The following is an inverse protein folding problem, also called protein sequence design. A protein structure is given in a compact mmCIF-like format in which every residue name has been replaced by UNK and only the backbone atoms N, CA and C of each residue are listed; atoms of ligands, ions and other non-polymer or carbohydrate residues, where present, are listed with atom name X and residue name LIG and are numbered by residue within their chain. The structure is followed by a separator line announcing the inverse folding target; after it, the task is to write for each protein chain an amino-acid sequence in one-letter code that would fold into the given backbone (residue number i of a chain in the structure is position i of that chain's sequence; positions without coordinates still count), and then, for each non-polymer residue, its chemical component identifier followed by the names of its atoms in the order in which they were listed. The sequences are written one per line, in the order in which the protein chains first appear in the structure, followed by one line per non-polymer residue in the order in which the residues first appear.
data_IF_695189728727
#
_entry.id   IF_695189728727
#
_cell.length_a   1.000
_cell.length_b   1.000
_cell.length_c   1.000
_cell.angle_alpha   90.00
_cell.angle_beta   90.00
_cell.angle_gamma   90.00
#
_symmetry.space_group_name_H-M   'P 1'
#
loop_
_entity.id
_entity.type
_entity.pdbx_description
1 polymer ?
#
# COMPACT_ATOMS: atom_id res chain seq x y z
N UNK A 1 1.84 -32.17 -5.54
CA UNK A 1 2.00 -32.03 -7.48
C UNK A 1 2.22 -30.44 -7.75
N UNK A 2 1.99 -29.98 -8.72
CA UNK A 2 2.48 -28.88 -9.37
C UNK A 2 1.35 -27.67 -8.75
N UNK A 3 0.40 -27.95 -8.67
CA UNK A 3 -0.90 -27.01 -8.57
C UNK A 3 -0.95 -26.55 -7.26
N UNK A 4 -0.35 -27.61 -6.56
CA UNK A 4 -0.57 -27.78 -4.74
C UNK A 4 0.93 -26.80 -4.24
N UNK A 5 1.84 -26.88 -5.07
CA UNK A 5 3.30 -25.99 -4.82
C UNK A 5 2.81 -24.52 -5.09
N UNK A 6 2.07 -24.34 -6.67
CA UNK A 6 2.22 -23.01 -6.71
C UNK A 6 1.18 -22.91 -5.70
N UNK A 7 -0.21 -23.17 -5.19
CA UNK A 7 -1.03 -22.87 -3.58
C UNK A 7 -0.51 -22.40 -3.05
N UNK A 8 0.62 -23.21 -2.50
CA UNK A 8 1.62 -22.58 -1.37
C UNK A 8 2.37 -21.65 -1.68
N UNK A 9 3.05 -21.31 -2.70
CA UNK A 9 3.38 -20.32 -3.28
C UNK A 9 2.72 -19.01 -2.91
N UNK A 10 1.85 -19.16 -3.62
CA UNK A 10 0.41 -18.07 -3.74
C UNK A 10 0.39 -17.79 -2.30
N UNK A 11 -0.21 -18.53 -1.46
CA UNK A 11 -0.37 -18.27 -0.09
C UNK A 11 0.77 -17.65 0.53
N UNK A 12 1.65 -18.33 0.66
CA UNK A 12 2.91 -17.52 1.51
C UNK A 12 3.40 -16.15 0.99
N UNK A 13 2.78 -15.87 -0.52
CA UNK A 13 2.98 -14.59 -1.32
C UNK A 13 1.95 -13.49 -0.36
N UNK A 14 0.63 -13.93 -0.59
CA UNK A 14 -0.21 -13.30 0.35
C UNK A 14 0.12 -13.12 1.62
N UNK A 15 0.92 -14.04 2.59
CA UNK A 15 0.48 -13.76 3.98
C UNK A 15 1.87 -12.76 3.39
N UNK A 16 3.07 -12.87 3.25
CA UNK A 16 4.00 -11.84 3.26
C UNK A 16 3.64 -10.51 2.78
N UNK A 17 2.66 -10.24 1.24
CA UNK A 17 2.14 -8.79 1.09
C UNK A 17 0.99 -8.29 2.61
N UNK A 18 0.54 -8.91 2.86
CA UNK A 18 -0.30 -8.98 4.04
C UNK A 18 0.47 -8.64 5.36
N UNK A 19 1.27 -8.66 5.66
CA UNK A 19 2.34 -8.63 6.33
C UNK A 19 3.13 -7.57 6.07
N UNK A 20 3.22 -6.83 5.46
CA UNK A 20 4.12 -5.30 4.35
C UNK A 20 2.83 -4.69 4.25
N UNK A 21 1.36 -5.02 3.81
CA UNK A 21 0.66 -3.81 3.55
C UNK A 21 0.01 -3.25 4.91
N UNK A 22 -0.51 -4.35 5.65
CA UNK A 22 -0.98 -3.39 7.00
C UNK A 22 -0.10 -2.62 8.06
N UNK A 23 1.27 -2.77 7.89
CA UNK A 23 2.18 -1.62 8.50
C UNK A 23 2.18 -0.82 7.79
N UNK A 24 2.16 -0.12 6.51
CA UNK A 24 2.08 0.44 5.63
C UNK A 24 0.95 1.52 5.88
N UNK A 25 -0.27 1.04 5.49
CA UNK A 25 -1.59 1.62 5.75
C UNK A 25 -2.20 1.76 6.97
N UNK A 26 -1.33 1.16 8.03
CA UNK A 26 -1.81 2.03 9.38
C UNK A 26 -0.68 3.03 9.72
N UNK A 27 0.45 3.00 9.37
CA UNK A 27 1.57 4.11 9.07
C UNK A 27 1.24 5.02 8.47
N UNK A 28 0.53 4.91 7.26
CA UNK A 28 -0.45 6.35 6.22
C UNK A 28 -1.66 6.79 7.57
N UNK A 29 -2.54 5.61 7.68
CA UNK A 29 -3.40 6.42 8.49
C UNK A 29 -3.33 6.91 9.40
N UNK A 30 -2.10 6.37 10.23
CA UNK A 30 -1.49 7.04 11.54
C UNK A 30 -1.00 8.87 11.08
N UNK A 31 -0.47 8.73 10.36
CA UNK A 31 0.56 10.04 9.77
C UNK A 31 -0.94 11.35 9.23
N UNK A 32 -1.84 10.63 8.79
CA UNK A 32 -3.06 11.76 8.05
C UNK A 32 -3.46 12.09 9.31
N UNK A 33 -4.07 11.65 10.74
CA UNK A 33 -4.79 11.46 11.50
C UNK A 33 -3.88 12.57 12.64
N UNK A 34 -2.97 12.18 12.66
CA UNK A 34 -1.90 13.46 13.28
C UNK A 34 -2.10 14.97 12.72
N UNK A 35 -1.65 14.65 11.52
CA UNK A 35 -2.08 16.87 10.49
C UNK A 35 -3.11 16.54 10.90
N UNK A 36 -4.58 16.04 10.58
CA UNK A 36 -5.45 15.83 10.46
C UNK A 36 -5.89 16.72 11.85
N UNK A 37 -5.87 15.91 12.99
CA UNK A 37 -6.05 16.15 14.21
C UNK A 37 -5.30 18.01 14.94
N UNK A 38 -4.07 17.95 13.99
CA UNK A 38 -3.59 19.32 14.39
C UNK A 38 -3.89 20.20 13.53
N UNK A 39 -4.30 20.18 12.53
CA UNK A 39 -5.10 21.01 11.76
C UNK A 39 -6.66 21.54 12.21
N UNK A 40 -7.25 20.99 12.37
CA UNK A 40 -8.71 20.68 12.99
C UNK A 40 -8.26 21.77 14.28
N UNK A 41 -7.84 21.07 15.19
CA UNK A 41 -7.33 21.63 16.20
C UNK A 41 -6.94 23.58 15.76
N UNK A 42 -6.20 23.43 15.70
CA UNK A 42 -5.68 24.93 14.89
C UNK A 42 -6.80 26.01 14.52
N UNK A 43 -7.31 25.20 13.22
CA UNK A 43 -8.96 25.94 12.42
C UNK A 43 -10.06 26.29 14.09
N UNK A 44 -10.02 24.99 14.62
CA UNK A 44 -11.46 25.61 15.75
C UNK A 44 -10.93 26.71 16.92
N UNK A 45 -9.75 26.56 17.04
CA UNK A 45 -9.21 27.88 18.12
C UNK A 45 -9.11 28.87 17.51
N UNK A 46 -10.44 29.62 17.39
CA UNK A 46 -10.57 30.83 17.17
C UNK A 46 -12.19 31.54 17.49
N UNK A 47 -12.00 32.69 17.57
CA UNK A 47 -13.35 33.43 17.87
C UNK A 47 -13.99 33.75 16.27
N UNK A 48 -15.14 34.25 16.58
CA UNK A 48 -16.30 34.39 15.65
C UNK A 48 -15.76 36.03 15.33
N UNK A 49 -14.64 36.39 14.94
CA UNK A 49 -13.89 37.62 14.49
C UNK A 49 -12.97 37.42 13.03
N UNK A 50 -12.84 38.11 12.35
CA UNK A 50 -12.00 37.95 11.17
C UNK A 50 -10.55 38.58 11.63
N UNK A 51 -10.61 39.66 12.59
CA UNK A 51 -9.14 40.30 13.10
C UNK A 51 -8.60 39.51 14.12
N UNK A 52 -9.29 39.06 14.80
CA UNK A 52 -9.08 38.62 16.19
C UNK A 52 -9.37 37.23 16.76
N UNK A 53 -8.17 36.46 17.68
CA UNK A 53 -8.25 35.46 17.86
C UNK A 53 -8.58 34.41 17.09
N UNK A 54 -7.29 34.06 16.41
CA UNK A 54 -7.16 32.87 15.28
C UNK A 54 -6.02 32.07 15.80
N UNK A 55 -5.97 31.07 15.19
CA UNK A 55 -4.85 29.73 15.02
C UNK A 55 -4.11 29.56 13.81
N UNK A 56 -4.76 30.10 13.07
CA UNK A 56 -4.41 30.08 11.53
C UNK A 56 -4.62 31.37 10.60
N UNK A 57 -3.62 32.00 10.48
CA UNK A 57 -3.51 33.47 9.65
C UNK A 57 -3.44 33.38 8.16
N UNK A 58 -3.56 34.28 7.26
CA UNK A 58 -3.46 34.65 5.78
C UNK A 58 -1.53 34.90 5.95
N UNK A 59 -1.15 34.28 4.87
CA UNK A 59 0.18 34.87 4.23
C UNK A 59 0.42 36.04 4.70
N UNK A 60 0.02 36.82 4.51
CA UNK A 60 0.17 38.32 4.07
C UNK A 60 -0.86 39.42 4.77
N UNK A 61 -0.55 39.88 6.06
CA UNK A 61 -1.45 40.90 6.84
C UNK A 61 -2.17 40.10 7.87
N UNK A 62 -2.73 41.13 8.92
CA UNK A 62 -3.18 40.46 10.18
C UNK A 62 -4.66 40.27 10.51
N UNK A 63 -5.16 39.25 9.43
CA UNK A 63 -6.32 38.39 9.42
C UNK A 63 -6.30 36.78 9.42
N UNK A 64 -7.38 36.69 10.04
CA UNK A 64 -7.88 34.57 9.90
C UNK A 64 -7.61 34.48 8.06
N UNK A 65 -6.82 33.20 8.23
CA UNK A 65 -6.77 32.19 6.93
C UNK A 65 -8.40 32.98 5.74
N UNK A 66 -8.26 33.20 4.32
CA UNK A 66 -9.75 33.26 3.69
C UNK A 66 -9.90 31.98 3.12
N UNK A 67 -8.60 30.91 2.60
CA UNK A 67 -8.45 30.08 1.76
C UNK A 67 -8.81 28.38 1.97
N UNK A 68 -9.76 28.48 3.18
CA UNK A 68 -10.52 27.08 3.25
C UNK A 68 -9.06 26.34 4.12
N UNK A 69 -8.00 27.07 4.84
CA UNK A 69 -7.19 26.00 5.45
C UNK A 69 -6.98 24.59 6.23
N UNK A 70 -8.53 24.13 5.89
CA UNK A 70 -8.85 22.44 6.56
C UNK A 70 -9.44 21.91 5.12
N UNK A 71 -9.24 22.49 3.68
CA UNK A 71 -9.91 21.45 2.87
C UNK A 71 -8.66 20.33 3.00
N UNK A 72 -9.43 19.35 2.95
CA UNK A 72 -8.93 18.08 3.01
C UNK A 72 -8.71 17.33 4.36
N UNK A 73 -9.15 17.81 5.49
CA UNK A 73 -9.25 17.47 6.52
C UNK A 73 -10.46 17.57 7.14
N UNK A 74 -10.77 15.75 8.21
CA UNK A 74 -12.01 15.70 8.59
C UNK A 74 -12.11 14.40 7.34
N UNK A 75 -11.32 13.51 6.79
CA UNK A 75 -11.52 12.57 5.95
C UNK A 75 -12.36 11.63 6.76
N UNK A 76 -13.73 10.64 6.44
CA UNK A 76 -13.40 9.77 7.04
C UNK A 76 -12.40 8.61 6.26
N UNK A 77 -12.74 7.46 7.04
CA UNK A 77 -11.82 6.43 6.54
C UNK A 77 -12.89 5.25 5.39
N UNK A 78 -12.53 6.14 4.44
CA UNK A 78 -13.17 5.13 3.27
C UNK A 78 -13.36 4.05 3.58
N UNK A 79 -14.11 2.98 3.34
CA UNK A 79 -14.39 1.20 3.11
C UNK A 79 -14.44 1.04 1.26
N UNK A 80 -14.90 2.20 0.87
CA UNK A 80 -15.10 1.67 -0.52
C UNK A 80 -13.53 1.68 -1.48
N UNK A 81 -13.17 0.76 -1.86
CA UNK A 81 -11.78 0.72 -2.75
C UNK A 81 -12.00 1.90 -3.97
N UNK A 82 -11.41 3.10 -3.44
CA UNK A 82 -10.76 3.92 -4.64
C UNK A 82 -9.63 3.48 -5.63
N UNK A 83 -9.93 3.60 -6.94
CA UNK A 83 -8.34 3.25 -7.80
C UNK A 83 -7.59 4.71 -7.72
N UNK A 84 -6.43 4.21 -7.12
CA UNK A 84 -5.72 5.39 -6.76
C UNK A 84 -4.07 4.59 -6.73
N UNK A 85 -3.28 4.62 -7.75
CA UNK A 85 -1.58 4.48 -8.16
C UNK A 85 -1.23 5.88 -7.59
N UNK A 86 -1.46 6.23 -6.04
CA UNK A 86 -0.69 7.20 -5.41
C UNK A 86 0.36 6.89 -4.96
N UNK A 87 1.60 7.50 -5.75
CA UNK A 87 2.87 7.50 -5.10
C UNK A 87 2.99 8.22 -3.80
N UNK A 88 2.72 7.46 -2.60
CA UNK A 88 2.61 8.71 -1.44
C UNK A 88 3.90 8.89 -0.93
N UNK A 89 5.16 7.89 -0.76
CA UNK A 89 6.02 8.13 -0.54
C UNK A 89 6.72 9.57 -1.31
N UNK A 90 6.33 9.83 -2.62
CA UNK A 90 7.01 10.47 -3.45
C UNK A 90 6.44 12.08 -3.27
N UNK A 91 5.34 12.18 -2.95
CA UNK A 91 3.92 12.83 -2.19
C UNK A 91 4.80 13.80 -0.80
N UNK A 92 4.51 12.56 0.12
CA UNK A 92 4.79 13.05 1.25
C UNK A 92 6.31 13.26 1.37
N UNK A 93 7.30 13.23 0.61
CA UNK A 93 8.56 13.82 0.36
C UNK A 93 8.86 15.22 -0.30
N UNK A 94 7.80 15.32 -1.30
CA UNK A 94 7.73 16.52 -1.93
C UNK A 94 7.04 17.32 -1.21
N UNK A 95 5.91 16.77 0.09
CA UNK A 95 5.43 18.21 0.39
C UNK A 95 6.28 18.29 1.52
N UNK A 96 6.85 17.37 2.52
CA UNK A 96 7.65 18.05 3.54
C UNK A 96 8.81 17.16 3.80
N UNK A 97 9.56 17.65 2.48
CA UNK A 97 10.65 17.50 2.60
C UNK A 97 11.50 18.60 2.29
N UNK A 98 11.23 19.74 2.16
CA UNK A 98 11.75 21.43 2.11
C UNK A 98 11.43 21.74 3.49
N UNK A 99 11.98 22.07 3.99
CA UNK A 99 12.33 23.66 5.19
C UNK A 99 10.96 24.33 4.56
N UNK A 100 10.10 24.40 6.10
CA UNK A 100 9.06 25.91 5.85
C UNK A 100 9.40 26.50 6.73
N UNK A 101 8.92 27.89 7.13
CA UNK A 101 8.99 28.70 8.23
C UNK A 101 8.03 29.14 8.61
N UNK A 102 7.19 28.90 9.60
CA UNK A 102 5.92 28.97 10.23
C UNK A 102 6.15 30.29 10.64
N UNK A 103 5.46 31.60 10.32
CA UNK A 103 5.63 32.98 10.47
C UNK A 103 4.76 33.00 11.72
N UNK A 104 5.47 33.53 12.81
CA UNK A 104 4.53 34.09 14.06
C UNK A 104 4.47 35.41 14.15
N UNK A 105 3.90 36.06 13.22
CA UNK A 105 3.76 37.58 13.08
C UNK A 105 3.01 38.58 13.94
N UNK A 106 2.00 37.68 14.66
CA UNK A 106 0.76 38.69 15.63
C UNK A 106 1.09 38.24 16.92
N UNK A 107 1.19 38.35 17.98
CA UNK A 107 1.36 38.29 19.03
C UNK A 107 0.08 38.27 19.86
N UNK A 108 -0.46 37.04 20.27
CA UNK A 108 -1.54 36.87 21.32
C UNK A 108 -2.94 37.18 19.93
N UNK A 109 -2.76 36.12 19.21
CA UNK A 109 -4.06 35.50 18.13
C UNK A 109 -4.11 34.52 18.22
N UNK A 110 -3.14 33.40 18.61
CA UNK A 110 -3.41 32.18 18.76
C UNK A 110 -3.42 31.98 20.39
N UNK A 111 -4.50 31.05 20.77
CA UNK A 111 -3.99 31.09 22.14
C UNK A 111 -2.99 30.03 22.64
N UNK A 112 -2.53 28.81 21.77
CA UNK A 112 -1.77 28.00 21.69
C UNK A 112 -0.34 28.91 21.74
N UNK A 113 -0.18 29.74 20.87
CA UNK A 113 1.03 30.34 21.17
C UNK A 113 1.59 31.82 21.93
N UNK A 114 0.27 31.93 22.67
CA UNK A 114 -0.16 32.99 23.56
C UNK A 114 1.68 32.97 24.84
N UNK A 115 1.57 33.58 25.78
CA UNK A 115 2.09 33.42 26.81
C UNK A 115 1.58 32.13 27.58
N UNK A 116 1.77 30.85 27.66
CA UNK A 116 1.19 29.94 28.56
C UNK A 116 1.81 29.58 30.26
N UNK A 117 2.42 30.34 30.24
CA UNK A 117 3.13 30.30 32.05
C UNK A 117 2.12 31.31 32.81
N UNK A 118 1.23 32.01 32.02
CA UNK A 118 0.30 33.02 32.67
C UNK A 118 -0.80 32.19 32.83
N UNK A 119 -1.33 30.68 31.98
CA UNK A 119 -2.34 29.94 32.14
C UNK A 119 -2.18 28.67 32.73
N UNK A 120 -0.62 28.20 33.38
CA UNK A 120 -0.17 27.01 33.88
C UNK A 120 0.97 27.29 34.76
N UNK A 121 1.31 26.58 35.69
CA UNK A 121 2.00 27.23 36.87
C UNK A 121 3.10 26.02 36.78
N UNK A 122 3.08 25.04 35.74
CA UNK A 122 4.11 24.09 35.88
C UNK A 122 4.80 23.77 34.59
N UNK A 123 4.65 24.24 33.42
CA UNK A 123 5.37 23.87 32.55
C UNK A 123 6.79 23.61 32.20
N UNK A 124 7.26 22.86 32.38
CA UNK A 124 8.38 21.83 32.04
C UNK A 124 9.05 22.15 30.34
N UNK A 125 9.38 23.29 30.24
CA UNK A 125 10.06 23.37 28.65
C UNK A 125 8.70 23.53 27.68
N UNK A 126 9.40 23.36 26.29
CA UNK A 126 8.29 23.66 25.03
C UNK A 126 6.96 22.71 24.90
N UNK A 127 6.00 23.23 24.87
CA UNK A 127 4.83 21.97 23.84
C UNK A 127 5.34 21.48 22.82
N UNK A 128 5.70 20.50 22.84
CA UNK A 128 5.92 19.61 21.06
C UNK A 128 4.78 19.24 20.90
N UNK A 129 3.96 19.74 19.63
CA UNK A 129 2.97 19.22 18.29
C UNK A 129 4.00 18.53 16.95
N UNK A 130 3.24 17.35 16.54
CA UNK A 130 3.85 16.45 15.78
C UNK A 130 5.09 16.76 15.25
N UNK A 131 5.30 15.77 16.57
CA UNK A 131 6.52 15.27 17.00
C UNK A 131 7.63 15.81 17.35
N UNK A 132 7.27 16.76 17.82
CA UNK A 132 8.21 18.59 17.93
C UNK A 132 8.67 19.26 15.99
N UNK A 133 8.05 18.72 15.20
CA UNK A 133 8.15 19.64 14.23
C UNK A 133 7.69 21.42 14.63
N UNK A 134 6.93 21.36 14.89
CA UNK A 134 6.33 22.43 15.87
C UNK A 134 6.18 22.54 17.51
N UNK A 135 7.36 23.82 17.75
CA UNK A 135 7.83 23.85 19.61
C UNK A 135 7.16 24.68 19.85
N UNK A 136 6.28 25.18 20.26
CA UNK A 136 5.56 25.96 21.28
C UNK A 136 6.24 26.40 22.50
N UNK A 137 6.97 27.65 22.78
CA UNK A 137 7.36 28.22 23.75
C UNK A 137 6.35 28.06 25.13
N UNK A 138 6.60 28.00 26.10
CA UNK A 138 5.84 28.16 27.14
C UNK A 138 5.79 30.02 27.46
N UNK A 139 6.10 30.74 27.31
CA UNK A 139 6.48 32.41 27.08
C UNK A 139 5.74 32.87 25.88
N UNK A 140 5.34 32.02 25.19
CA UNK A 140 4.29 32.27 23.63
C UNK A 140 5.33 32.46 22.91
N UNK A 141 5.01 32.40 21.35
CA UNK A 141 5.74 31.99 20.07
C UNK A 141 6.00 30.59 19.95
N UNK A 142 6.65 30.71 18.96
CA UNK A 142 7.28 29.10 18.82
C UNK A 142 8.73 29.32 18.22
N UNK A 143 9.48 28.44 19.11
CA UNK A 143 11.12 28.28 18.80
C UNK A 143 11.69 28.45 17.78
N UNK A 144 12.68 28.98 17.51
CA UNK A 144 13.20 29.15 16.27
C UNK A 144 13.86 27.45 15.59
N UNK A 145 14.27 26.78 16.22
CA UNK A 145 14.34 25.26 15.79
C UNK A 145 12.84 24.24 15.73
N UNK A 146 11.98 24.63 15.97
CA UNK A 146 10.45 24.43 16.20
C UNK A 146 9.27 24.77 14.87
N UNK A 147 10.25 25.68 13.94
CA UNK A 147 9.18 26.34 12.77
C UNK A 147 8.85 25.33 11.70
N UNK A 148 9.32 24.02 11.54
CA UNK A 148 9.41 23.56 10.44
C UNK A 148 10.32 23.50 9.63
N UNK A 149 11.76 24.34 10.04
CA UNK A 149 13.29 24.66 9.77
C UNK A 149 14.02 23.95 8.85
N UNK A 150 13.91 23.11 8.94
CA UNK A 150 14.30 21.30 8.49
C UNK A 150 13.58 20.10 7.74
N UNK A 151 12.00 20.56 7.59
CA UNK A 151 11.20 19.62 7.12
C UNK A 151 10.71 18.84 8.01
N UNK A 152 9.82 18.04 7.58
CA UNK A 152 8.93 17.21 8.04
C UNK A 152 9.36 15.66 7.83
N UNK A 153 10.11 15.45 6.90
CA UNK A 153 10.52 13.82 6.45
C UNK A 153 11.16 13.15 7.62
N UNK A 154 12.07 13.73 8.85
CA UNK A 154 12.94 13.03 9.18
C UNK A 154 12.01 12.86 10.21
N UNK A 155 10.52 13.23 10.89
CA UNK A 155 9.35 12.83 11.91
C UNK A 155 9.41 11.41 11.48
N UNK A 156 9.07 10.99 13.00
CA UNK A 156 8.49 9.56 13.06
C UNK A 156 7.46 8.71 13.05
N UNK A 157 6.49 10.02 12.33
CA UNK A 157 5.33 9.66 11.37
C UNK A 157 5.15 9.41 10.44
N UNK A 158 6.39 10.46 9.44
CA UNK A 158 6.49 10.71 8.21
C UNK A 158 7.29 9.69 7.68
N UNK A 159 8.58 9.39 8.38
CA UNK A 159 10.00 8.93 8.02
C UNK A 159 9.63 7.61 7.18
N UNK A 160 8.44 6.57 7.36
CA UNK A 160 8.77 5.26 6.92
C UNK A 160 8.03 5.49 5.60
N UNK A 161 6.91 6.92 5.55
CA UNK A 161 6.11 6.92 4.37
C UNK A 161 7.24 7.45 3.39
N UNK A 162 7.66 7.94 3.62
CA UNK A 162 8.94 8.98 2.61
C UNK A 162 9.77 7.85 1.90
N UNK A 163 10.44 7.20 3.12
CA UNK A 163 11.39 6.08 2.59
C UNK A 163 11.17 4.95 1.99
N UNK A 164 10.24 4.20 2.25
CA UNK A 164 9.42 2.97 2.01
C UNK A 164 8.03 2.76 1.70
N UNK A 165 7.23 3.67 1.62
CA UNK A 165 5.69 3.44 0.90
C UNK A 165 6.11 2.50 -0.32
N UNK A 166 6.65 3.71 -1.40
CA UNK A 166 6.01 3.64 -2.79
C UNK A 166 7.15 2.15 -3.41
N UNK A 167 8.18 1.73 -2.40
CA UNK A 167 8.84 0.77 -3.06
C UNK A 167 8.30 -0.70 -2.55
N UNK A 168 7.80 -0.49 -1.34
CA UNK A 168 7.08 -1.83 -0.72
C UNK A 168 5.55 -2.11 -1.51
N UNK A 169 4.97 -0.58 -1.72
CA UNK A 169 3.25 -0.74 -3.16
C UNK A 169 3.79 -1.11 -4.11
N UNK A 170 5.29 -1.24 -4.92
CA UNK A 170 5.59 -2.26 -6.18
C UNK A 170 5.81 -3.66 -5.80
N UNK A 171 6.28 -3.63 -5.05
CA UNK A 171 6.63 -4.90 -4.36
C UNK A 171 5.25 -6.12 -4.64
N UNK A 172 4.53 -5.12 -3.98
CA UNK A 172 3.31 -5.82 -3.48
C UNK A 172 2.28 -6.49 -5.14
N UNK A 173 2.55 -5.67 -6.02
CA UNK A 173 1.77 -5.44 -7.37
C UNK A 173 2.22 -7.52 -8.28
N UNK A 174 3.36 -7.20 -7.68
CA UNK A 174 4.13 -8.43 -8.49
C UNK A 174 4.15 -9.67 -8.02
N UNK A 175 2.89 -10.26 -7.36
CA UNK A 175 3.04 -10.87 -6.70
C UNK A 175 1.38 -12.20 -6.92
N UNK A 176 1.62 -12.82 -7.86
CA UNK A 176 1.40 -14.24 -8.05
C UNK A 176 1.53 -14.98 -9.40
N UNK A 177 1.69 -15.89 -10.27
CA UNK A 177 1.83 -16.03 -11.14
C UNK A 177 0.19 -16.54 -11.53
N UNK A 178 -0.24 -15.83 -12.19
CA UNK A 178 -2.01 -16.94 -12.64
C UNK A 178 -1.85 -17.61 -13.18
N UNK A 179 -2.42 -18.92 -12.57
CA UNK A 179 -2.93 -19.99 -13.30
C UNK A 179 -3.16 -19.87 -14.64
N UNK A 180 -3.17 -20.87 -15.89
CA UNK A 180 -3.97 -20.25 -16.35
C UNK A 180 -5.58 -20.70 -16.62
N UNK A 181 -6.06 -19.99 -17.15
CA UNK A 181 -7.80 -20.08 -17.02
C UNK A 181 -8.60 -20.21 -18.83
N UNK A 182 -7.80 -20.26 -19.47
CA UNK A 182 -7.82 -20.69 -20.88
C UNK A 182 -7.10 -21.72 -21.50
N UNK A 183 -7.21 -22.81 -22.48
CA UNK A 183 -6.49 -23.58 -23.18
C UNK A 183 -5.31 -22.81 -23.84
N UNK A 184 -5.42 -21.66 -24.48
CA UNK A 184 -4.33 -20.58 -24.66
C UNK A 184 -3.11 -20.65 -24.00
N UNK A 185 -3.66 -19.84 -22.56
CA UNK A 185 -3.20 -19.42 -21.66
C UNK A 185 -2.52 -21.00 -21.30
N UNK A 186 -2.85 -22.34 -21.61
CA UNK A 186 -2.54 -23.18 -20.62
C UNK A 186 -1.56 -23.59 -21.46
N UNK A 187 -2.01 -24.17 -22.82
CA UNK A 187 -0.27 -24.40 -23.65
C UNK A 187 0.46 -23.21 -24.06
N UNK A 188 0.38 -21.96 -23.72
CA UNK A 188 0.77 -20.83 -23.70
C UNK A 188 2.26 -21.66 -22.61
N UNK A 189 1.64 -21.79 -21.42
CA UNK A 189 2.33 -22.01 -19.91
C UNK A 189 2.74 -23.85 -20.28
N UNK A 190 2.53 -24.72 -21.25
CA UNK A 190 2.94 -25.99 -20.83
C UNK A 190 4.32 -25.66 -22.05
N UNK A 191 3.76 -24.76 -23.12
CA UNK A 191 5.61 -24.76 -24.22
C UNK A 191 6.98 -24.29 -22.99
N UNK A 192 6.74 -23.85 -22.08
CA UNK A 192 8.00 -23.12 -21.21
C UNK A 192 8.17 -24.38 -20.17
N UNK A 193 7.62 -25.72 -20.72
CA UNK A 193 8.43 -26.63 -19.97
C UNK A 193 9.64 -27.01 -19.79
N UNK A 194 10.67 -26.84 -20.70
CA UNK A 194 12.33 -26.45 -20.68
C UNK A 194 12.49 -25.69 -19.45
N UNK A 195 12.02 -24.78 -19.47
CA UNK A 195 12.71 -23.53 -18.27
C UNK A 195 11.78 -23.22 -17.46
N UNK A 196 11.17 -24.59 -17.10
CA UNK A 196 9.82 -24.33 -15.64
C UNK A 196 10.39 -24.99 -14.93
N UNK A 197 11.29 -24.59 -14.30
CA UNK A 197 12.00 -25.38 -13.17
C UNK A 197 10.75 -26.65 -11.78
N UNK A 198 9.83 -25.56 -11.28
CA UNK A 198 8.67 -26.05 -10.35
C UNK A 198 8.07 -26.94 -11.38
N UNK A 199 7.87 -27.24 -12.80
CA UNK A 199 7.10 -27.87 -13.02
C UNK A 199 8.01 -29.70 -13.37
N UNK A 200 9.39 -29.04 -13.79
CA UNK A 200 10.00 -30.24 -13.18
C UNK A 200 10.88 -30.78 -12.31
N UNK A 201 10.86 -30.04 -10.92
CA UNK A 201 10.25 -30.72 -9.79
C UNK A 201 9.47 -31.05 -9.03
N UNK A 202 7.93 -30.90 -9.89
CA UNK A 202 6.86 -31.50 -9.27
C UNK A 202 6.72 -33.08 -10.18
N UNK A 203 7.41 -33.33 -11.27
CA UNK A 203 7.60 -34.60 -12.17
C UNK A 203 8.68 -35.31 -11.52
N UNK A 204 9.57 -34.79 -10.85
CA UNK A 204 10.49 -35.60 -9.79
C UNK A 204 10.18 -35.87 -8.75
N UNK A 205 8.81 -35.13 -8.03
CA UNK A 205 8.47 -35.64 -6.71
C UNK A 205 7.11 -36.93 -7.31
N UNK A 206 6.61 -36.57 -8.28
CA UNK A 206 5.42 -37.67 -8.72
C UNK A 206 5.98 -38.86 -8.91
N UNK A 207 7.09 -39.03 -10.04
CA UNK A 207 7.91 -39.93 -10.54
C UNK A 207 9.46 -40.80 -9.20
N UNK A 208 9.23 -40.25 -7.97
CA UNK A 208 10.37 -40.64 -6.94
C UNK A 208 11.44 -40.07 -8.12
N UNK A 209 11.97 -39.19 -8.46
CA UNK A 209 13.50 -39.33 -9.09
C UNK A 209 14.48 -38.89 -8.21
N UNK A 210 15.90 -39.26 -8.05
CA UNK A 210 16.74 -38.76 -7.63
C UNK A 210 17.14 -37.10 -7.59
N UNK A 211 17.88 -36.69 -7.20
CA UNK A 211 17.93 -35.04 -7.43
C UNK A 211 18.88 -34.81 -8.36
N UNK A 212 19.79 -36.05 -8.93
CA UNK A 212 20.87 -36.44 -9.69
C UNK A 212 20.55 -36.75 -11.34
N UNK A 213 18.93 -36.82 -11.30
CA UNK A 213 18.58 -37.09 -12.41
C UNK A 213 18.62 -36.22 -13.56
N UNK A 214 19.22 -35.77 -14.89
CA UNK A 214 19.59 -34.72 -15.44
C UNK A 214 18.22 -34.03 -16.20
N UNK A 215 18.75 -33.20 -16.39
CA UNK A 215 18.04 -32.08 -16.73
C UNK A 215 17.04 -32.34 -17.87
N UNK A 216 17.60 -32.57 -19.02
CA UNK A 216 17.37 -33.78 -20.91
C UNK A 216 16.58 -34.07 -20.11
N UNK A 217 16.47 -34.92 -19.72
CA UNK A 217 16.04 -36.20 -19.20
C UNK A 217 14.48 -36.01 -18.56
N UNK A 218 14.78 -35.01 -17.74
CA UNK A 218 13.13 -33.98 -17.08
C UNK A 218 12.53 -33.71 -18.24
N UNK A 219 13.36 -33.04 -19.15
CA UNK A 219 12.79 -32.18 -20.02
C UNK A 219 11.82 -33.20 -20.99
N UNK A 220 12.32 -34.15 -21.36
CA UNK A 220 12.11 -35.04 -22.65
C UNK A 220 10.58 -35.71 -21.94
N UNK A 221 10.51 -36.25 -20.71
CA UNK A 221 9.83 -36.64 -19.89
C UNK A 221 8.35 -35.55 -19.49
N UNK A 222 8.85 -34.24 -20.00
CA UNK A 222 7.53 -33.54 -19.81
C UNK A 222 7.11 -33.23 -20.96
N UNK A 223 7.65 -33.09 -22.12
CA UNK A 223 7.27 -33.02 -23.68
C UNK A 223 6.48 -34.42 -23.98
N UNK A 224 6.99 -35.59 -23.37
CA UNK A 224 6.05 -36.81 -23.79
C UNK A 224 4.71 -36.79 -22.73
N UNK A 225 4.66 -36.70 -21.81
CA UNK A 225 3.42 -36.45 -20.74
C UNK A 225 2.60 -35.44 -21.02
N UNK A 226 2.72 -34.00 -21.44
CA UNK A 226 2.05 -33.04 -22.29
C UNK A 226 1.51 -33.45 -23.74
N UNK A 227 2.05 -34.14 -24.03
CA UNK A 227 2.39 -34.39 -25.98
C UNK A 227 2.53 -33.54 -26.35
N UNK A 228 3.59 -32.45 -26.36
CA UNK A 228 3.64 -31.26 -26.66
C UNK A 228 4.74 -31.42 -27.95
N UNK A 229 3.78 -31.01 -29.39
CA UNK A 229 4.18 -31.10 -30.83
C UNK A 229 5.60 -30.72 -30.55
N UNK A 230 6.43 -30.75 -31.88
CA UNK A 230 7.95 -30.61 -31.83
C UNK A 230 7.61 -29.14 -31.80
N UNK A 231 6.63 -28.13 -32.73
CA UNK A 231 6.49 -26.73 -33.02
C UNK A 231 6.39 -26.20 -31.68
N UNK A 232 5.79 -26.61 -30.71
CA UNK A 232 5.02 -26.42 -29.83
C UNK A 232 3.65 -25.74 -29.89
N UNK A 233 3.33 -26.19 -31.28
CA UNK A 233 1.96 -25.95 -31.67
C UNK A 233 0.50 -26.27 -30.77
N UNK A 234 0.87 -27.58 -30.33
CA UNK A 234 -0.41 -28.58 -29.71
C UNK A 234 0.21 -29.14 -28.53
N UNK A 235 -0.86 -29.63 -27.80
CA UNK A 235 -0.73 -30.22 -26.76
C UNK A 235 -2.03 -31.06 -26.49
N UNK A 236 -1.67 -32.57 -26.07
CA UNK A 236 -2.42 -34.09 -26.18
C UNK A 236 -3.56 -33.78 -25.12
N UNK A 237 -2.66 -33.32 -23.79
CA UNK A 237 -2.57 -32.53 -22.36
C UNK A 237 -3.95 -31.46 -22.65
N UNK A 238 -4.07 -30.22 -23.21
CA UNK A 238 -4.90 -29.32 -23.42
C UNK A 238 -6.22 -29.80 -23.99
N UNK A 239 -5.72 -30.65 -25.32
CA UNK A 239 -7.11 -31.49 -25.99
C UNK A 239 -7.71 -32.37 -25.05
N UNK A 240 -6.84 -33.18 -24.35
CA UNK A 240 -7.58 -34.25 -23.49
C UNK A 240 -8.61 -33.37 -22.56
N UNK A 241 -7.68 -32.38 -21.85
CA UNK A 241 -8.54 -31.21 -20.90
C UNK A 241 -9.53 -30.73 -21.12
N UNK A 242 -9.71 -30.32 -22.23
CA UNK A 242 -10.68 -29.40 -23.14
C UNK A 242 -11.95 -30.66 -23.49
N UNK A 243 -11.83 -31.91 -23.63
CA UNK A 243 -12.53 -32.58 -23.66
C UNK A 243 -13.48 -33.27 -22.28
N UNK A 244 -12.68 -33.65 -21.40
CA UNK A 244 -13.05 -33.38 -20.29
C UNK A 244 -13.87 -32.39 -19.84
N UNK A 245 -15.15 -32.59 -19.76
CA UNK A 245 -16.18 -32.41 -19.10
C UNK A 245 -17.05 -32.88 -17.58
N UNK A 246 -17.53 -31.75 -17.19
CA UNK A 246 -18.23 -32.34 -15.62
C UNK A 246 -19.98 -31.03 -15.65
N UNK A 247 -20.86 -32.02 -15.16
CA UNK A 247 -21.45 -31.79 -14.85
C UNK A 247 -21.86 -30.92 -13.65
N UNK A 248 -21.80 -29.21 -13.57
CA UNK A 248 -21.54 -27.83 -12.97
C UNK A 248 -23.49 -27.65 -12.54
N UNK A 249 -23.36 -27.34 -11.34
CA UNK A 249 -24.80 -27.09 -11.13
C UNK A 249 -25.08 -25.42 -11.40
N UNK A 250 -26.25 -25.51 -12.46
CA UNK A 250 -26.05 -24.51 -13.02
C UNK A 250 -27.52 -23.26 -12.07
N UNK A 251 -28.25 -23.85 -11.47
CA UNK A 251 -29.56 -23.36 -10.80
C UNK A 251 -29.84 -24.52 -9.48
N UNK A 252 -30.71 -24.63 -8.72
CA UNK A 252 -31.04 -25.25 -7.95
C UNK A 252 -31.83 -26.52 -7.73
N UNK A 253 -31.71 -26.95 -9.27
CA UNK A 253 -32.01 -28.37 -9.94
C UNK A 253 -31.52 -28.40 -11.29
N UNK A 254 -31.13 -27.36 -11.76
CA UNK A 254 -30.30 -27.70 -13.04
C UNK A 254 -28.69 -28.08 -13.52
N UNK A 255 -28.25 -28.44 -13.77
CA UNK A 255 -26.84 -28.58 -14.19
C UNK A 255 -26.35 -28.97 -15.53
N UNK A 256 -24.82 -28.03 -16.32
CA UNK A 256 -25.13 -28.62 -17.74
C UNK A 256 -23.11 -28.50 -17.47
N UNK A 257 -22.93 -29.23 -18.88
CA UNK A 257 -21.61 -30.14 -18.74
C UNK A 257 -20.74 -28.94 -19.18
N UNK A 258 -20.04 -28.52 -18.31
CA UNK A 258 -18.76 -27.63 -18.28
C UNK A 258 -17.65 -28.01 -18.63
N UNK A 259 -16.57 -27.44 -19.63
CA UNK A 259 -14.97 -27.72 -19.55
C UNK A 259 -14.54 -27.47 -17.90
N UNK A 260 -13.33 -28.55 -17.77
CA UNK A 260 -12.68 -28.18 -16.62
C UNK A 260 -12.15 -26.92 -16.15
N UNK A 261 -11.61 -26.21 -17.51
CA UNK A 261 -10.98 -24.77 -17.31
C UNK A 261 -12.15 -23.76 -17.40
N UNK A 262 -13.24 -23.87 -17.73
CA UNK A 262 -14.42 -22.97 -17.59
C UNK A 262 -14.75 -23.26 -16.54
N UNK A 263 -14.17 -24.09 -15.32
CA UNK A 263 -15.12 -23.90 -14.11
C UNK A 263 -14.46 -22.93 -13.20
N UNK A 264 -15.30 -22.10 -12.89
CA UNK A 264 -14.67 -20.64 -12.45
C UNK A 264 -15.38 -21.04 -11.15
N UNK A 265 -15.04 -20.26 -9.45
CA UNK A 265 -16.36 -19.91 -8.67
C UNK A 265 -16.31 -18.82 -8.87
N UNK A 266 -18.42 -18.94 -9.39
CA UNK A 266 -18.71 -17.61 -9.25
C UNK A 266 -19.35 -17.75 -7.34
#
# INVERSE_FOLDING_TARGET
TYASMMLTDALAALEATAATAAPLVATAAYSAGRLDEFMLLMGQLQQNSAKTKYCIGQDNGDNKASNNPLQGCNVPIETTEKAKNTKLGELTDRTFGHAEDIKTNQNGKCYLTGNLATYHTNLAGPIQVLGGLIKITTTGGIENSGKFTVGGIASSFLKTIASDYDGNAQIMKEITPKMPTSDAELLNFLKHYKTNNKLKEAAGKINNWESSKPDSEKTDYLKTIFGISEAGTESEFVTALKATKRPVKTGKSTSAETAILQMNDE
#
